data_IF_644965967106
#
_entry.id   IF_644965967106
#
_cell.length_a   1.000
_cell.length_b   1.000
_cell.length_c   1.000
_cell.angle_alpha   90.00
_cell.angle_beta   90.00
_cell.angle_gamma   90.00
#
_symmetry.space_group_name_H-M   'P 1'
#
loop_
_entity.id
_entity.type
_entity.pdbx_description
1 polymer ?
#
# COMPACT_ATOMS: atom_id res chain seq x y z
N UNK A 1 -6.61 -3.50 7.79
CA UNK A 1 -5.34 -2.75 6.57
C UNK A 1 -4.41 -3.81 6.48
N UNK A 2 -4.69 -4.58 5.20
CA UNK A 2 -3.07 -5.52 4.26
C UNK A 2 -2.37 -4.50 4.05
N UNK A 3 -0.75 -5.10 4.90
CA UNK A 3 0.44 -4.09 4.51
C UNK A 3 0.93 -5.60 3.34
N UNK A 4 1.30 -5.04 2.19
CA UNK A 4 2.46 -5.37 1.11
C UNK A 4 3.23 -4.65 1.45
N UNK A 5 4.32 -5.63 2.29
CA UNK A 5 5.33 -5.20 1.71
C UNK A 5 6.75 -5.46 0.68
N UNK A 6 5.76 -5.64 -0.56
CA UNK A 6 6.43 -6.28 -1.68
C UNK A 6 7.35 -5.06 -2.80
N UNK A 7 7.72 -4.92 -3.21
CA UNK A 7 8.55 -3.91 -3.61
C UNK A 7 7.93 -3.43 -5.04
N UNK A 8 7.06 -3.10 -4.64
CA UNK A 8 6.00 -2.63 -5.80
C UNK A 8 6.70 -1.52 -6.71
N UNK A 9 6.50 -1.69 -7.81
CA UNK A 9 6.69 -0.42 -9.33
C UNK A 9 5.18 0.74 -8.98
N UNK A 10 5.79 1.80 -8.16
CA UNK A 10 5.18 3.15 -8.16
C UNK A 10 4.42 3.20 -9.77
N UNK A 11 4.89 2.96 -10.72
CA UNK A 11 4.28 3.35 -11.89
C UNK A 11 2.69 2.49 -11.80
N UNK A 12 2.73 1.51 -10.93
CA UNK A 12 1.27 0.63 -11.79
C UNK A 12 0.52 1.40 -11.06
N UNK A 13 -0.88 1.53 -11.94
CA UNK A 13 -2.12 2.12 -12.02
C UNK A 13 -2.90 0.87 -10.96
N UNK A 14 -4.23 1.45 -11.11
CA UNK A 14 -5.20 0.23 -10.30
C UNK A 14 -5.29 -0.86 -10.68
N UNK A 15 -5.30 -1.43 -12.03
CA UNK A 15 -5.52 -2.72 -12.51
C UNK A 15 -3.99 -3.35 -11.84
N UNK A 16 -2.49 -2.95 -12.41
CA UNK A 16 -1.42 -3.10 -12.30
C UNK A 16 -1.00 -3.62 -10.61
N UNK A 17 -1.96 -2.73 -9.72
CA UNK A 17 -1.71 -3.24 -8.30
C UNK A 17 -3.01 -4.22 -7.81
N UNK A 18 -3.84 -4.34 -8.37
CA UNK A 18 -4.99 -5.24 -8.08
C UNK A 18 -4.42 -6.65 -8.85
N UNK A 19 -3.63 -6.65 -9.72
CA UNK A 19 -3.37 -7.97 -10.05
C UNK A 19 -2.07 -8.44 -9.46
N UNK A 20 -1.47 -7.57 -8.99
CA UNK A 20 -0.14 -7.76 -7.52
C UNK A 20 -1.13 -8.21 -6.15
N UNK A 21 -1.79 -8.03 -5.87
CA UNK A 21 -2.90 -8.32 -4.53
C UNK A 21 -3.68 -9.73 -4.71
N UNK A 22 -4.28 -10.00 -6.33
CA UNK A 22 -4.04 -11.16 -6.37
C UNK A 22 -2.84 -12.22 -6.70
N UNK A 23 -1.82 -12.38 -7.76
CA UNK A 23 -0.84 -12.87 -7.90
C UNK A 23 0.22 -13.47 -6.72
N UNK A 24 0.27 -12.20 -6.20
CA UNK A 24 1.40 -12.40 -5.28
C UNK A 24 0.81 -12.45 -3.71
N UNK A 25 -0.07 -11.28 -3.28
CA UNK A 25 -0.94 -11.76 -1.92
C UNK A 25 -1.66 -12.80 -1.30
N UNK A 26 -2.22 -13.35 -3.47
CA UNK A 26 -3.10 -14.64 -3.25
C UNK A 26 -4.51 -13.61 -2.49
N UNK A 27 -4.57 -12.58 -2.43
CA UNK A 27 -6.11 -12.02 -2.04
C UNK A 27 -7.09 -11.33 -3.20
N UNK A 28 -8.44 -11.59 -2.57
CA UNK A 28 -9.37 -10.76 -3.49
C UNK A 28 -9.13 -9.09 -3.44
N UNK A 29 -8.76 -8.42 -4.28
CA UNK A 29 -8.59 -6.96 -4.53
C UNK A 29 -10.02 -6.27 -4.50
N UNK A 30 -11.05 -7.19 -4.51
CA UNK A 30 -12.50 -6.73 -4.15
C UNK A 30 -12.90 -6.94 -2.83
N UNK A 31 -12.49 -7.71 -1.74
CA UNK A 31 -12.84 -7.65 -0.35
C UNK A 31 -13.06 -6.33 0.58
N UNK A 32 -13.28 -5.70 -0.46
CA UNK A 32 -13.56 -3.86 0.68
C UNK A 32 -12.07 -4.05 1.83
N UNK A 33 -11.31 -4.82 1.68
CA UNK A 33 -9.61 -4.79 2.38
C UNK A 33 -9.15 -3.45 2.04
N UNK A 34 -8.41 -2.29 2.81
CA UNK A 34 -7.54 -2.09 2.05
C UNK A 34 -5.91 -2.86 1.62
N UNK A 35 -5.11 -2.16 1.03
CA UNK A 35 -4.15 -2.81 0.41
C UNK A 35 -2.39 -1.90 0.04
N UNK A 36 -1.92 -1.55 1.09
CA UNK A 36 -0.82 -0.59 0.81
C UNK A 36 0.18 -0.78 0.66
N UNK A 37 0.82 -0.36 -0.35
CA UNK A 37 1.94 -0.27 -1.06
C UNK A 37 2.92 0.98 -1.11
N UNK A 38 4.10 0.12 -1.00
CA UNK A 38 5.66 1.41 -0.89
C UNK A 38 6.07 1.76 -1.06
N UNK A 39 6.70 2.11 -2.26
CA UNK A 39 7.69 2.39 -3.25
C UNK A 39 9.37 2.49 -2.22
N UNK A 40 10.08 1.62 -3.32
CA UNK A 40 11.32 1.65 -3.05
C UNK A 40 12.10 2.73 -2.06
N UNK A 41 12.03 3.81 -2.56
CA UNK A 41 12.42 4.98 -2.33
C UNK A 41 11.84 5.66 -0.66
N UNK A 42 10.49 4.97 -0.44
CA UNK A 42 9.56 5.09 1.05
C UNK A 42 9.19 6.63 0.33
N UNK A 43 9.16 7.00 -0.13
CA UNK A 43 8.48 8.94 -0.51
C UNK A 43 6.76 8.74 -0.84
N UNK A 44 6.31 7.36 -1.65
CA UNK A 44 5.33 7.01 -2.35
C UNK A 44 4.85 6.24 -1.13
N UNK A 45 3.34 6.00 -1.07
CA UNK A 45 2.41 5.04 -0.57
C UNK A 45 1.22 5.36 -1.16
N UNK A 46 0.39 4.27 -1.73
CA UNK A 46 -0.21 3.95 -2.52
C UNK A 46 -1.20 2.79 -1.44
N UNK A 47 -2.45 3.42 -1.59
CA UNK A 47 -3.44 2.34 -1.11
C UNK A 47 -4.87 2.54 -2.03
N UNK A 48 -4.36 0.70 -2.19
CA UNK A 48 -5.60 0.25 -2.94
C UNK A 48 -7.08 -0.58 -1.73
N UNK A 49 -8.03 0.25 -2.75
CA UNK A 49 -9.48 -0.82 -1.79
C UNK A 49 -10.29 -0.93 -2.77
N UNK A 50 -11.30 -1.41 -2.66
CA UNK A 50 -13.03 -1.28 -3.05
C UNK A 50 -13.76 -0.77 -1.99
N UNK A 51 -14.87 0.58 -2.94
CA UNK A 51 -15.57 0.40 -1.66
C UNK A 51 -17.22 0.02 -1.89
N UNK A 52 -17.38 -1.15 -2.45
CA UNK A 52 -18.30 -1.42 -2.88
C UNK A 52 -18.91 -1.75 -4.04
N UNK A 53 -18.63 -0.60 -4.91
CA UNK A 53 -18.91 -0.11 -6.42
C UNK A 53 -17.74 0.59 -7.02
N UNK A 54 -17.17 0.85 -7.02
CA UNK A 54 -15.48 1.12 -7.71
C UNK A 54 -14.37 0.61 -7.20
N UNK A 55 -13.27 0.11 -7.70
CA UNK A 55 -11.79 0.39 -7.26
C UNK A 55 -11.05 1.65 -7.13
N UNK A 56 -10.38 1.91 -5.67
CA UNK A 56 -10.10 3.13 -5.57
C UNK A 56 -8.71 3.18 -5.19
N UNK A 57 -7.65 4.41 -5.68
CA UNK A 57 -6.40 4.26 -5.13
C UNK A 57 -6.29 5.78 -4.64
N UNK A 58 -5.76 5.55 -3.53
CA UNK A 58 -5.18 6.99 -2.68
C UNK A 58 -3.80 7.10 -2.98
N UNK A 59 -3.10 7.93 -3.46
CA UNK A 59 -1.34 7.84 -3.64
C UNK A 59 -1.33 9.37 -2.70
N UNK A 60 -0.06 9.18 -1.53
CA UNK A 60 0.54 9.78 -1.08
C UNK A 60 1.58 10.39 -1.28
N UNK A 61 2.51 11.23 -1.63
CA UNK A 61 3.61 11.60 -1.64
C UNK A 61 4.60 12.46 -0.66
N UNK A 62 5.20 12.10 0.06
CA UNK A 62 6.25 13.24 0.87
C UNK A 62 7.22 13.29 0.07
N UNK A 63 7.81 14.86 0.84
CA UNK A 63 9.23 15.34 -0.02
C UNK A 63 10.29 15.20 0.58
N UNK A 64 10.02 14.97 1.91
CA UNK A 64 11.15 14.92 3.14
C UNK A 64 10.70 13.22 3.59
N UNK A 65 11.40 12.41 4.11
CA UNK A 65 11.85 11.46 4.77
C UNK A 65 11.15 10.05 4.06
N UNK A 66 10.86 9.64 4.55
CA UNK A 66 10.38 8.10 4.47
C UNK A 66 9.18 7.41 4.83
N UNK A 67 8.10 6.83 4.39
CA UNK A 67 6.95 5.71 5.32
C UNK A 67 7.94 4.77 5.58
N UNK A 68 7.73 4.50 6.89
CA UNK A 68 8.45 3.44 7.60
C UNK A 68 7.11 2.54 7.87
N UNK A 69 7.69 0.93 7.66
CA UNK A 69 6.90 -0.08 7.95
C UNK A 69 7.11 -0.43 9.34
N UNK A 70 5.46 -0.53 9.98
CA UNK A 70 5.27 -1.08 11.24
C UNK A 70 6.10 -2.46 11.36
N UNK A 71 7.03 -2.80 12.56
CA UNK A 71 7.23 -3.79 13.10
C UNK A 71 6.67 -5.21 12.98
N UNK A 72 6.73 -6.37 13.14
CA UNK A 72 5.51 -6.94 12.93
C UNK A 72 4.89 -7.82 14.99
N UNK A 73 5.52 -6.65 15.64
CA UNK A 73 5.57 -6.94 17.15
C UNK A 73 4.27 -6.01 17.77
N UNK A 74 3.80 -5.02 16.11
CA UNK A 74 2.75 -3.66 17.20
C UNK A 74 1.63 -4.25 16.72
N UNK A 75 0.65 -4.11 18.10
CA UNK A 75 -0.60 -4.63 18.14
C UNK A 75 -0.89 -3.03 17.30
N UNK A 76 -1.19 -2.66 17.21
CA UNK A 76 -1.68 -1.02 16.25
C UNK A 76 -0.62 -0.91 15.01
N UNK A 77 -1.39 -1.54 13.72
CA UNK A 77 -0.07 -0.63 12.60
C UNK A 77 -0.21 0.64 12.34
N UNK A 78 0.72 1.25 12.56
CA UNK A 78 0.41 2.58 12.69
C UNK A 78 1.75 2.83 11.06
N UNK A 79 1.49 3.41 10.41
CA UNK A 79 2.37 4.20 9.62
C UNK A 79 3.21 5.29 9.84
N UNK A 80 4.94 4.78 10.68
CA UNK A 80 5.02 6.14 10.71
C UNK A 80 5.65 6.71 9.55
N UNK A 81 5.99 8.47 9.63
CA UNK A 81 7.19 8.98 8.38
C UNK A 81 8.17 9.26 9.41
N UNK A 82 9.65 9.26 8.61
CA UNK A 82 10.78 9.03 9.41
C UNK A 82 10.81 10.67 8.68
N UNK A 83 10.70 11.81 9.73
CA UNK A 83 11.53 13.15 9.17
C UNK A 83 13.21 13.22 8.88
N UNK A 84 14.01 13.10 8.32
CA UNK A 84 14.94 13.23 8.65
C UNK A 84 15.51 14.82 8.56
#
# INVERSE_FOLDING_TARGET
MHLALVCTDTRKGIHGLAALVEEQLKRDPFSGHPFAFRGKRASILKVLFWDGNKLCLFTTRIDRGGFVWPRPSATAIALAVNAR
#
